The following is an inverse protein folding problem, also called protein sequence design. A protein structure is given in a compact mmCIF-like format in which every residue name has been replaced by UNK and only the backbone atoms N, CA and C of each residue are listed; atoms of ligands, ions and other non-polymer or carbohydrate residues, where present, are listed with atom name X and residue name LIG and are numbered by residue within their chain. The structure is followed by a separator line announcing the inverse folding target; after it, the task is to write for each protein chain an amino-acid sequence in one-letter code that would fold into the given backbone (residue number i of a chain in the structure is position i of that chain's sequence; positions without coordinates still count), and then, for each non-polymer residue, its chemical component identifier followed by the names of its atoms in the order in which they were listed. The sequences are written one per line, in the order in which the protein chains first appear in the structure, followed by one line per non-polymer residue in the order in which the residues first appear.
data_IF_209512024269
#
_entry.id   IF_209512024269
#
_cell.length_a   1.000
_cell.length_b   1.000
_cell.length_c   1.000
_cell.angle_alpha   90.00
_cell.angle_beta   90.00
_cell.angle_gamma   90.00
#
_symmetry.space_group_name_H-M   'P 1'
#
loop_
_entity.id
_entity.type
_entity.pdbx_description
1 polymer ?
#
# COMPACT_ATOMS: atom_id res chain seq x y z
N UNK A 1 -3.30 -11.37 -27.72
CA UNK A 1 -4.51 -9.93 -27.55
C UNK A 1 -5.56 -10.02 -29.32
N UNK A 2 -5.50 -10.97 -29.36
CA UNK A 2 -7.16 -11.24 -30.31
C UNK A 2 -8.44 -10.89 -30.71
N UNK A 3 -8.80 -9.96 -29.18
CA UNK A 3 -9.89 -9.43 -28.56
C UNK A 3 -9.95 -7.66 -29.48
N UNK A 4 -8.98 -7.02 -29.53
CA UNK A 4 -8.46 -6.03 -30.70
C UNK A 4 -8.47 -6.22 -32.45
N UNK A 5 -7.72 -7.55 -32.65
CA UNK A 5 -7.66 -7.70 -34.13
C UNK A 5 -9.12 -8.35 -34.75
N UNK A 6 -9.48 -8.88 -33.69
CA UNK A 6 -10.94 -9.56 -34.43
C UNK A 6 -11.92 -8.17 -34.48
N UNK A 7 -11.90 -7.19 -33.66
CA UNK A 7 -12.84 -6.24 -33.68
C UNK A 7 -12.40 -5.05 -34.85
N UNK A 8 -11.14 -5.41 -35.47
CA UNK A 8 -10.80 -4.38 -36.98
C UNK A 8 -11.52 -5.45 -38.01
N UNK A 9 -11.08 -6.36 -37.98
CA UNK A 9 -11.85 -7.64 -38.89
C UNK A 9 -12.76 -8.33 -38.82
N UNK A 10 -13.98 -8.10 -37.79
CA UNK A 10 -15.13 -8.11 -37.91
C UNK A 10 -16.24 -6.59 -38.48
N UNK A 11 -15.01 -5.49 -38.43
CA UNK A 11 -15.67 -4.18 -39.14
C UNK A 11 -14.91 -4.19 -40.58
N UNK A 12 -13.75 -4.37 -40.69
CA UNK A 12 -13.21 -4.95 -42.00
C UNK A 12 -12.53 -3.78 -42.53
N UNK A 13 -11.68 -3.21 -41.26
CA UNK A 13 -10.52 -2.41 -41.44
C UNK A 13 -9.17 -2.89 -41.31
N UNK A 14 -7.90 -2.19 -41.36
CA UNK A 14 -7.02 -2.90 -40.38
C UNK A 14 -6.82 -2.18 -39.57
N UNK A 15 -5.42 -3.15 -39.11
CA UNK A 15 -4.69 -2.66 -37.67
C UNK A 15 -5.12 -1.33 -37.50
N UNK A 16 -4.37 -0.26 -38.11
CA UNK A 16 -3.85 0.67 -38.52
C UNK A 16 -5.11 2.18 -38.55
N UNK A 17 -6.25 1.41 -38.44
CA UNK A 17 -7.35 2.29 -39.33
C UNK A 17 -7.84 3.45 -38.18
N UNK A 18 -8.13 4.83 -38.53
CA UNK A 18 -8.59 5.82 -37.48
C UNK A 18 -10.00 5.67 -36.79
N UNK A 19 -10.15 6.58 -35.91
CA UNK A 19 -11.60 6.70 -35.19
C UNK A 19 -12.51 6.54 -36.48
N UNK A 20 -12.44 7.12 -37.81
CA UNK A 20 -13.01 7.81 -38.80
C UNK A 20 -13.07 6.87 -39.69
N UNK A 21 -12.21 6.17 -39.97
CA UNK A 21 -12.45 4.58 -41.03
C UNK A 21 -13.12 3.88 -40.28
N UNK A 22 -12.52 3.86 -39.19
CA UNK A 22 -13.63 2.58 -38.34
C UNK A 22 -14.69 2.77 -38.28
N UNK A 23 -15.14 3.66 -37.93
CA UNK A 23 -16.50 4.58 -38.45
C UNK A 23 -17.43 4.27 -39.77
N UNK A 24 -16.46 4.80 -40.20
CA UNK A 24 -16.73 4.46 -41.93
C UNK A 24 -16.97 3.02 -42.44
N UNK A 25 -16.05 1.97 -42.53
CA UNK A 25 -16.09 0.78 -42.72
C UNK A 25 -17.56 0.37 -41.55
N UNK A 26 -18.06 0.30 -40.56
CA UNK A 26 -18.76 0.02 -40.06
C UNK A 26 -20.22 0.60 -40.45
N UNK A 27 -19.95 1.22 -40.73
CA UNK A 27 -21.65 2.25 -41.56
C UNK A 27 -21.61 1.35 -43.00
N UNK A 28 -20.67 1.48 -43.38
CA UNK A 28 -20.47 0.21 -44.74
C UNK A 28 -21.27 -1.26 -44.90
N UNK A 29 -20.42 -2.02 -43.66
CA UNK A 29 -21.04 -3.28 -43.50
C UNK A 29 -22.42 -3.39 -42.91
N UNK A 30 -22.22 -2.37 -42.07
CA UNK A 30 -23.96 -2.63 -41.35
C UNK A 30 -24.97 -2.59 -42.43
N UNK A 31 -24.81 -1.55 -43.30
CA UNK A 31 -25.51 -1.55 -44.61
C UNK A 31 -25.13 -2.88 -45.68
N UNK A 32 -24.57 -3.11 -45.39
CA UNK A 32 -24.27 -4.63 -45.73
C UNK A 32 -24.80 -5.96 -45.41
N UNK A 33 -25.13 -5.70 -44.38
CA UNK A 33 -25.61 -6.80 -43.41
C UNK A 33 -26.98 -6.61 -42.88
N UNK A 34 -27.23 -5.61 -43.32
CA UNK A 34 -28.73 -5.26 -42.40
C UNK A 34 -30.10 -6.33 -42.92
N UNK A 35 -30.58 -6.88 -41.40
CA UNK A 35 -31.50 -7.72 -42.13
C UNK A 35 -32.81 -7.38 -42.72
N UNK A 36 -32.70 -6.27 -42.41
CA UNK A 36 -34.01 -5.29 -43.72
C UNK A 36 -33.90 -5.05 -45.01
N UNK A 37 -32.72 -5.08 -45.32
CA UNK A 37 -32.27 -4.61 -46.57
C UNK A 37 -31.77 -5.72 -47.59
N UNK A 38 -31.41 -7.22 -46.77
CA UNK A 38 -30.77 -8.28 -46.91
C UNK A 38 -31.22 -9.59 -46.47
N UNK A 39 -33.05 -9.73 -46.39
CA UNK A 39 -34.07 -10.68 -45.88
C UNK A 39 -33.60 -12.07 -46.67
N UNK A 40 -32.67 -11.92 -47.46
CA UNK A 40 -32.47 -13.46 -48.08
C UNK A 40 -30.83 -13.67 -47.72
N UNK A 41 -30.18 -13.10 -47.00
CA UNK A 41 -29.24 -13.64 -46.15
C UNK A 41 -29.34 -13.95 -44.75
N UNK A 42 -29.97 -15.54 -44.92
CA UNK A 42 -29.71 -16.17 -43.60
C UNK A 42 -28.88 -15.51 -42.29
N UNK A 43 -27.79 -15.26 -42.57
CA UNK A 43 -26.17 -14.65 -41.69
C UNK A 43 -26.85 -13.55 -41.28
N UNK A 44 -27.69 -12.56 -42.04
CA UNK A 44 -27.36 -10.95 -41.98
C UNK A 44 -27.35 -10.80 -40.29
N UNK A 45 -28.79 -10.82 -39.61
CA UNK A 45 -28.91 -10.71 -38.42
C UNK A 45 -27.66 -11.07 -37.63
N UNK A 46 -27.06 -12.41 -37.42
CA UNK A 46 -25.48 -12.67 -37.09
C UNK A 46 -24.72 -11.89 -37.19
N UNK A 47 -24.61 -11.73 -38.66
CA UNK A 47 -23.16 -10.33 -38.85
C UNK A 47 -23.38 -9.25 -38.73
N UNK A 48 -24.79 -8.30 -38.35
CA UNK A 48 -25.21 -7.43 -37.86
C UNK A 48 -24.63 -7.29 -36.20
N UNK A 49 -25.40 -8.25 -35.62
CA UNK A 49 -25.03 -8.64 -34.29
C UNK A 49 -23.61 -8.58 -33.81
N UNK A 50 -22.57 -9.33 -34.56
CA UNK A 50 -21.71 -9.48 -34.08
C UNK A 50 -20.92 -8.09 -34.46
N UNK A 51 -21.11 -7.03 -35.46
CA UNK A 51 -20.48 -5.99 -35.69
C UNK A 51 -20.95 -5.37 -34.54
N UNK A 52 -22.33 -5.64 -34.60
CA UNK A 52 -22.49 -4.53 -32.94
C UNK A 52 -21.70 -4.78 -32.07
N UNK A 53 -21.42 -6.03 -31.62
CA UNK A 53 -20.95 -6.23 -30.51
C UNK A 53 -19.59 -6.11 -30.18
N UNK A 54 -18.62 -5.84 -31.64
CA UNK A 54 -17.34 -5.52 -32.12
C UNK A 54 -17.56 -3.70 -31.37
N UNK A 55 -18.37 -2.25 -32.05
CA UNK A 55 -17.61 -1.49 -31.58
C UNK A 55 -18.77 -1.38 -30.47
N UNK A 56 -19.73 -2.28 -30.21
CA UNK A 56 -19.50 -1.38 -28.19
C UNK A 56 -18.34 -1.82 -27.24
N UNK A 57 -17.66 -3.23 -27.77
CA UNK A 57 -16.96 -3.43 -27.14
C UNK A 57 -15.53 -2.69 -26.99
N UNK A 58 -15.35 -2.42 -28.15
CA UNK A 58 -14.16 -1.15 -28.65
C UNK A 58 -14.81 0.55 -28.02
N UNK A 59 -16.17 1.22 -28.36
CA UNK A 59 -15.99 2.27 -27.18
C UNK A 59 -15.96 1.92 -25.53
N UNK A 60 -16.21 0.62 -25.09
CA UNK A 60 -16.46 0.39 -23.63
C UNK A 60 -14.56 0.22 -23.23
N UNK A 61 -13.93 -0.54 -23.77
CA UNK A 61 -12.94 -0.28 -23.83
C UNK A 61 -11.90 1.11 -24.32
N UNK A 62 -12.31 2.05 -24.97
CA UNK A 62 -11.92 3.48 -24.96
C UNK A 62 -12.31 4.19 -24.09
N UNK A 63 -13.55 4.23 -23.42
CA UNK A 63 -14.08 5.13 -22.38
C UNK A 63 -13.64 4.44 -21.51
N UNK A 64 -13.01 3.34 -21.53
CA UNK A 64 -12.34 2.77 -19.95
C UNK A 64 -10.90 3.34 -19.72
N UNK A 65 -10.40 3.13 -20.92
CA UNK A 65 -9.46 3.83 -21.22
C UNK A 65 -9.01 5.36 -20.31
N UNK A 66 -10.01 6.28 -21.30
CA UNK A 66 -10.25 7.40 -20.71
C UNK A 66 -10.67 7.29 -18.86
N UNK A 67 -11.09 6.84 -18.71
CA UNK A 67 -11.70 6.37 -17.08
C UNK A 67 -10.26 6.19 -16.17
N UNK A 68 -9.73 5.53 -16.89
CA UNK A 68 -8.62 4.85 -16.50
C UNK A 68 -7.03 6.38 -16.24
N UNK A 69 -7.16 6.96 -17.27
CA UNK A 69 -6.08 8.01 -17.36
C UNK A 69 -6.60 9.40 -16.82
N UNK A 70 -7.61 9.60 -16.61
CA UNK A 70 -8.34 10.40 -15.42
C UNK A 70 -8.17 10.23 -14.16
N UNK A 71 -8.22 9.05 -13.75
CA UNK A 71 -8.05 8.65 -12.12
C UNK A 71 -6.74 9.28 -11.78
N UNK A 72 -5.68 8.73 -12.57
CA UNK A 72 -4.25 8.02 -12.44
C UNK A 72 -3.76 10.05 -12.32
N UNK A 73 -4.11 10.88 -13.44
CA UNK A 73 -3.66 12.15 -13.47
C UNK A 73 -4.50 12.81 -11.96
N UNK A 74 -5.22 12.67 -11.18
CA UNK A 74 -5.80 12.82 -10.14
C UNK A 74 -5.01 12.59 -8.64
N UNK A 75 -5.04 10.79 -8.93
CA UNK A 75 -4.71 10.44 -7.51
C UNK A 75 -2.98 10.16 -7.50
N UNK A 76 -2.09 10.41 -8.89
CA UNK A 76 -0.81 10.20 -8.31
C UNK A 76 -0.36 11.57 -7.77
N UNK A 77 -0.86 12.73 -8.10
CA UNK A 77 -0.66 14.47 -7.16
C UNK A 77 -0.57 14.66 -5.99
N UNK A 78 -1.88 13.70 -5.72
CA UNK A 78 -2.66 13.64 -4.22
C UNK A 78 -1.47 12.63 -3.48
N UNK A 79 -1.47 11.42 -3.99
CA UNK A 79 -0.27 10.48 -3.45
C UNK A 79 1.09 11.23 -2.78
N UNK A 80 1.77 11.81 -3.77
CA UNK A 80 3.45 12.41 -3.50
C UNK A 80 2.69 13.55 -2.57
N UNK A 81 1.69 14.45 -2.71
CA UNK A 81 1.40 15.54 -1.16
C UNK A 81 1.46 15.01 -0.06
N UNK A 82 0.34 13.49 0.15
CA UNK A 82 -0.34 12.97 1.51
C UNK A 82 1.02 12.80 1.54
N UNK A 83 2.06 12.17 1.17
CA UNK A 83 3.62 11.38 1.58
C UNK A 83 4.73 12.37 2.27
N UNK A 84 4.06 13.80 1.41
CA UNK A 84 5.00 14.86 1.87
C UNK A 84 4.75 15.80 2.80
N UNK A 85 3.13 16.12 3.52
CA UNK A 85 2.38 16.01 4.67
C UNK A 85 3.06 15.34 6.04
N UNK A 86 3.40 13.62 5.54
CA UNK A 86 3.53 12.89 6.69
C UNK A 86 4.59 12.85 6.66
N UNK A 87 5.26 13.04 6.55
CA UNK A 87 6.95 12.77 6.65
C UNK A 87 7.30 14.38 7.42
N UNK A 88 6.96 15.38 6.82
CA UNK A 88 6.90 16.10 7.57
C UNK A 88 6.12 16.29 9.15
N UNK A 89 4.48 15.64 8.94
CA UNK A 89 4.21 15.37 10.78
C UNK A 89 4.72 14.61 11.37
N UNK A 90 5.23 13.66 10.98
CA UNK A 90 6.39 12.48 11.50
C UNK A 90 7.87 13.09 12.35
N UNK A 91 8.53 13.94 11.42
CA UNK A 91 9.49 14.87 11.84
C UNK A 91 9.23 15.97 12.58
N UNK A 92 8.23 16.18 12.89
CA UNK A 92 7.80 17.26 14.07
C UNK A 92 7.53 16.69 15.24
N UNK A 93 6.92 15.56 14.89
CA UNK A 93 6.41 14.40 16.71
C UNK A 93 7.87 14.37 16.95
N UNK A 94 8.54 13.73 16.29
CA UNK A 94 10.03 13.45 16.68
C UNK A 94 10.85 14.09 17.12
N UNK A 95 10.75 15.34 16.93
CA UNK A 95 11.15 16.50 17.40
C UNK A 95 10.73 16.93 19.01
N UNK A 96 8.89 16.58 19.05
CA UNK A 96 7.90 17.11 20.10
C UNK A 96 9.23 15.97 21.08
N UNK A 97 9.16 15.14 20.65
CA UNK A 97 9.31 13.40 21.80
C UNK A 97 10.67 14.55 22.00
N UNK A 98 11.86 14.04 21.18
CA UNK A 98 13.02 14.70 21.96
C UNK A 98 12.91 16.04 23.03
N UNK A 99 11.91 16.85 22.47
CA UNK A 99 11.67 17.83 23.38
C UNK A 99 11.16 17.46 24.79
N UNK A 100 10.45 16.96 24.44
CA UNK A 100 9.57 16.30 25.81
C UNK A 100 10.79 15.64 26.82
N UNK A 101 11.50 14.83 26.11
CA UNK A 101 12.19 13.23 26.38
C UNK A 101 13.52 13.96 27.26
N UNK A 102 13.87 15.62 26.33
CA UNK A 102 15.25 16.03 27.38
C UNK A 102 14.58 17.12 28.30
N UNK A 103 12.94 17.54 28.30
CA UNK A 103 12.33 18.64 29.55
C UNK A 103 12.24 17.40 30.92
N UNK A 104 12.05 16.17 30.59
CA UNK A 104 11.45 15.11 31.50
C UNK A 104 12.81 14.64 32.14
N UNK A 105 14.16 14.59 31.27
CA UNK A 105 15.56 14.17 32.02
C UNK A 105 16.34 15.42 32.77
N UNK A 106 15.92 16.44 32.39
CA UNK A 106 16.79 17.91 32.90
C UNK A 106 15.69 17.48 34.35
N UNK A 107 14.27 17.88 34.15
CA UNK A 107 13.61 17.57 35.31
C UNK A 107 13.71 16.85 36.42
N UNK A 108 14.05 15.28 35.89
CA UNK A 108 14.48 14.08 36.73
C UNK A 108 16.48 14.28 37.32
N UNK A 109 16.95 15.36 36.54
CA UNK A 109 17.88 15.44 36.98
C UNK A 109 17.83 16.14 38.43
N UNK A 110 17.37 17.37 37.91
CA UNK A 110 16.69 18.13 39.21
C UNK A 110 16.30 17.70 40.58
N UNK A 111 15.56 16.39 40.25
CA UNK A 111 14.62 15.80 41.15
C UNK A 111 15.68 14.63 42.23
N UNK A 112 17.09 14.92 41.39
CA UNK A 112 18.02 13.87 41.79
C UNK A 112 18.98 14.84 42.68
N UNK A 113 18.71 15.87 42.45
CA UNK A 113 19.56 16.76 43.07
C UNK A 113 18.98 17.35 44.18
N UNK A 114 18.24 17.56 44.37
CA UNK A 114 17.42 17.70 45.68
C UNK A 114 17.71 16.82 46.83
N UNK A 115 18.38 17.00 48.07
CA UNK A 115 18.65 15.66 48.69
C UNK A 115 17.01 15.33 49.21
N UNK A 116 16.87 13.72 49.06
CA UNK A 116 15.70 13.31 49.79
C UNK A 116 15.04 14.42 51.30
N UNK A 117 14.08 14.92 51.45
CA UNK A 117 13.54 15.52 52.31
C UNK A 117 13.63 14.45 54.16
N UNK A 118 14.55 15.25 54.44
CA UNK A 118 15.32 14.50 55.88
C UNK A 118 13.91 14.37 57.34
N UNK A 119 13.30 13.46 56.79
CA UNK A 119 11.67 13.34 57.30
C UNK A 119 10.93 12.05 57.19
N UNK A 120 11.13 11.58 56.26
CA UNK A 120 10.76 10.15 56.24
C UNK A 120 11.08 8.56 55.74
N UNK A 121 12.56 8.68 56.65
CA UNK A 121 13.40 7.12 56.79
C UNK A 121 12.46 6.58 57.85
N UNK A 122 12.03 5.31 57.88
CA UNK A 122 11.56 4.31 58.62
C UNK A 122 12.48 3.92 59.50
N UNK A 123 12.04 4.26 60.80
CA UNK A 123 13.05 4.10 62.04
C UNK A 123 12.69 2.66 62.45
N UNK A 124 12.94 1.51 61.57
CA UNK A 124 12.79 0.35 61.99
C UNK A 124 14.43 -0.21 62.14
N UNK A 125 15.21 0.27 62.36
CA UNK A 125 16.05 0.07 63.42
C UNK A 125 16.41 -0.85 64.72
N UNK A 126 15.64 -1.72 64.95
CA UNK A 126 15.50 -2.25 66.55
C UNK A 126 16.08 -3.21 66.19
N UNK A 127 16.95 -3.55 67.08
CA UNK A 127 17.81 -4.80 67.19
C UNK A 127 17.35 -5.88 68.27
N UNK A 128 16.62 -7.14 67.60
CA UNK A 128 16.49 -8.74 67.74
C UNK A 128 17.45 -9.35 68.12
N UNK A 129 18.07 -9.57 68.84
CA UNK A 129 19.75 -10.96 69.25
C UNK A 129 19.14 -11.86 68.94
N UNK A 130 18.88 -13.38 68.38
CA UNK A 130 18.95 -14.49 68.32
C UNK A 130 20.07 -15.44 67.63
N UNK A 131 20.74 -15.95 68.47
CA UNK A 131 22.14 -16.87 68.26
C UNK A 131 21.33 -18.27 67.72
N UNK A 132 22.11 -18.75 66.44
CA UNK A 132 22.51 -20.11 66.71
C UNK A 132 23.53 -20.55 65.03
N UNK A 133 24.47 -20.54 65.41
CA UNK A 133 25.78 -21.17 64.77
C UNK A 133 25.64 -22.18 63.55
N UNK A 134 27.02 -22.29 63.21
CA UNK A 134 27.53 -22.59 62.08
C UNK A 134 27.36 -23.94 60.79
N UNK A 135 27.89 -24.02 59.60
CA UNK A 135 28.41 -25.20 59.15
C UNK A 135 28.20 -25.21 57.59
N UNK A 136 28.70 -25.20 56.41
CA UNK A 136 30.42 -26.17 56.64
C UNK A 136 31.07 -25.21 55.13
N UNK A 137 32.18 -25.32 54.91
CA UNK A 137 32.85 -24.98 53.64
C UNK A 137 32.17 -25.73 52.44
N UNK A 138 32.63 -25.44 51.31
CA UNK A 138 33.29 -25.70 50.37
C UNK A 138 33.15 -24.88 48.69
N UNK A 139 34.29 -24.62 48.04
CA UNK A 139 34.83 -23.91 47.11
C UNK A 139 35.05 -25.13 45.65
N UNK A 140 35.07 -24.42 44.61
CA UNK A 140 34.72 -23.85 43.98
C UNK A 140 33.23 -24.36 42.65
N UNK A 141 33.51 -25.03 41.98
CA UNK A 141 34.88 -23.94 40.16
C UNK A 141 33.75 -23.79 39.27
N UNK A 142 34.68 -23.36 38.54
CA UNK A 142 34.82 -22.69 37.21
C UNK A 142 33.86 -23.43 36.08
N UNK A 143 33.59 -22.85 35.02
CA UNK A 143 33.68 -22.98 33.38
C UNK A 143 32.72 -22.13 32.58
N UNK A 144 34.02 -21.84 31.41
CA UNK A 144 33.18 -20.89 29.77
C UNK A 144 32.38 -21.25 29.46
N UNK A 145 31.69 -20.24 28.45
CA UNK A 145 30.39 -20.75 27.87
C UNK A 145 29.78 -19.08 26.45
N UNK A 146 31.23 -19.14 25.51
CA UNK A 146 30.99 -18.28 24.63
C UNK A 146 30.52 -18.70 23.62
N UNK A 147 29.09 -18.22 22.85
CA UNK A 147 28.34 -18.86 22.05
C UNK A 147 28.16 -17.45 20.79
N UNK A 148 28.46 -17.32 19.62
CA UNK A 148 28.29 -16.28 18.33
C UNK A 148 26.82 -16.46 18.21
N UNK A 149 26.14 -15.42 17.42
CA UNK A 149 25.14 -15.44 16.60
C UNK A 149 24.68 -16.17 15.02
N UNK A 150 23.97 -16.65 14.88
CA UNK A 150 23.89 -17.30 13.65
C UNK A 150 23.20 -16.79 12.80
N UNK A 151 23.46 -16.24 11.46
CA UNK A 151 22.25 -15.97 10.06
C UNK A 151 21.49 -16.80 9.97
N UNK A 152 20.16 -16.80 9.16
CA UNK A 152 19.87 -17.41 8.33
C UNK A 152 19.38 -16.54 6.58
N UNK A 153 19.58 -17.22 5.59
CA UNK A 153 19.60 -16.79 4.41
C UNK A 153 17.90 -16.90 4.08
#
# INVERSE_FOLDING_TARGET
NNDEQNAYEIVGVGSDATDADIKKGFRQRSLKTHPDRNPHLKDAARLFHELTQAQNKRTRKRNQRRRQNGRNTHRRPEQIRDAGRRMVEERQAELLRQQKEAELAERSAQEELDPPPLGAYPLSFSSLHAQTSPQASTTPPSVSGTRSPSTPT
#
